data_IF_417817722955
#
_entry.id   IF_417817722955
#
_cell.length_a   1.000
_cell.length_b   1.000
_cell.length_c   1.000
_cell.angle_alpha   90.00
_cell.angle_beta   90.00
_cell.angle_gamma   90.00
#
_symmetry.space_group_name_H-M   'P 1'
#
loop_
_entity.id
_entity.type
_entity.pdbx_description
1 polymer ?
#
# COMPACT_ATOMS: atom_id res chain seq x y z
N UNK A 1 -3.60 -2.34 20.04
CA UNK A 1 -2.31 -1.17 19.53
C UNK A 1 -1.42 -1.65 19.27
N UNK A 2 -0.77 -2.06 17.87
CA UNK A 2 0.94 -2.72 17.82
C UNK A 2 1.62 -1.59 18.06
N UNK A 3 1.79 -0.50 19.08
CA UNK A 3 3.03 0.14 19.04
C UNK A 3 4.07 -0.13 19.26
N UNK A 4 5.04 0.28 17.91
CA UNK A 4 6.60 -0.37 18.07
C UNK A 4 6.80 -1.46 17.27
N UNK A 5 5.97 -2.40 16.97
CA UNK A 5 6.13 -4.11 16.58
C UNK A 5 5.94 -3.87 15.05
N UNK A 6 6.70 -4.81 14.43
CA UNK A 6 6.96 -5.32 12.70
C UNK A 6 5.37 -5.95 12.48
N UNK A 7 4.79 -5.17 11.92
CA UNK A 7 3.68 -6.06 11.17
C UNK A 7 3.29 -6.46 10.27
N UNK A 8 3.05 -7.59 10.19
CA UNK A 8 2.98 -8.05 8.72
C UNK A 8 1.59 -8.11 8.04
N UNK A 9 1.72 -7.36 6.42
CA UNK A 9 0.60 -7.54 5.84
C UNK A 9 0.00 -8.87 4.42
N UNK A 10 -1.23 -9.38 5.05
CA UNK A 10 -1.30 -10.32 4.09
C UNK A 10 -2.18 -9.78 2.96
N UNK A 11 -2.22 -9.45 1.69
CA UNK A 11 -3.60 -9.09 0.49
C UNK A 11 -3.62 -10.17 -0.06
N UNK A 12 -4.45 -11.00 0.04
CA UNK A 12 -4.95 -12.51 -0.41
C UNK A 12 -6.23 -12.43 -1.02
N UNK A 13 -5.63 -12.68 -2.36
CA UNK A 13 -7.11 -12.21 -3.72
C UNK A 13 -7.76 -13.28 -4.05
N UNK A 14 -8.88 -13.82 -4.47
CA UNK A 14 -9.29 -15.25 -4.70
C UNK A 14 -10.67 -15.18 -5.64
N UNK A 15 -11.27 -15.76 -6.48
CA UNK A 15 -12.48 -15.70 -7.05
C UNK A 15 -13.77 -16.32 -6.15
N UNK A 16 -13.52 -16.30 -5.16
CA UNK A 16 -14.82 -17.03 -4.29
C UNK A 16 -14.40 -16.35 -2.89
N UNK A 17 -15.45 -16.08 -2.50
CA UNK A 17 -15.48 -15.73 -0.53
C UNK A 17 -15.46 -17.22 0.40
N UNK A 18 -16.02 -18.27 -0.46
CA UNK A 18 -15.22 -19.41 0.10
C UNK A 18 -14.13 -19.82 0.87
N UNK A 19 -13.25 -19.78 -0.34
CA UNK A 19 -11.70 -19.94 0.04
C UNK A 19 -10.97 -19.09 0.41
N UNK A 20 -11.52 -18.03 0.71
CA UNK A 20 -10.74 -16.82 1.60
C UNK A 20 -11.13 -17.05 3.10
N UNK A 21 -12.50 -17.36 3.52
CA UNK A 21 -13.33 -17.69 4.53
C UNK A 21 -12.31 -18.75 5.44
N UNK A 22 -11.78 -19.38 4.52
CA UNK A 22 -10.79 -20.60 5.18
C UNK A 22 -9.07 -20.08 5.69
N UNK A 23 -8.79 -18.75 5.31
CA UNK A 23 -8.20 -18.08 6.16
C UNK A 23 -8.92 -18.03 7.31
N UNK A 24 -8.38 -18.72 8.25
CA UNK A 24 -8.71 -18.04 10.15
C UNK A 24 -7.35 -17.42 10.58
N UNK A 25 -7.55 -16.31 10.22
CA UNK A 25 -7.23 -15.27 10.88
C UNK A 25 -6.39 -16.02 12.50
N UNK A 26 -6.00 -15.78 13.46
CA UNK A 26 -5.19 -15.66 14.54
C UNK A 26 -6.46 -14.65 15.37
N UNK A 27 -7.01 -15.10 16.51
CA UNK A 27 -7.98 -13.99 17.20
C UNK A 27 -7.80 -12.49 17.45
N UNK A 28 -5.76 -12.82 17.37
CA UNK A 28 -5.32 -11.31 17.37
C UNK A 28 -4.74 -10.54 15.95
N UNK A 29 -5.20 -11.06 15.58
CA UNK A 29 -4.82 -11.09 13.64
C UNK A 29 -6.16 -9.56 13.22
N UNK A 30 -5.75 -9.05 12.59
CA UNK A 30 -6.85 -7.57 11.96
C UNK A 30 -7.09 -8.42 10.27
N UNK A 31 -8.30 -8.39 10.67
CA UNK A 31 -9.05 -9.32 9.24
C UNK A 31 -9.80 -7.76 8.81
N UNK A 32 -9.60 -7.37 6.99
CA UNK A 32 -10.72 -6.76 6.36
C UNK A 32 -10.82 -7.28 5.01
N UNK A 33 -11.87 -7.48 4.78
CA UNK A 33 -12.97 -7.93 3.04
C UNK A 33 -13.20 -6.54 2.55
N UNK A 34 -12.65 -7.01 1.00
CA UNK A 34 -12.80 -6.19 0.41
C UNK A 34 -13.45 -7.11 -1.28
N UNK A 35 -13.93 -6.06 -1.94
CA UNK A 35 -14.39 -6.49 -3.40
C UNK A 35 -14.17 -5.52 -4.29
N UNK A 36 -13.08 -6.00 -5.23
CA UNK A 36 -12.50 -5.76 -6.26
C UNK A 36 -13.38 -4.78 -7.36
N UNK A 37 -12.98 -3.66 -7.53
CA UNK A 37 -14.13 -3.18 -8.27
C UNK A 37 -13.21 -3.07 -9.67
N UNK A 38 -11.40 -2.59 -9.75
CA UNK A 38 -10.95 -2.06 -10.79
C UNK A 38 -9.74 -2.69 -10.47
N UNK A 39 -8.86 -3.45 -11.91
CA UNK A 39 -7.46 -3.07 -11.64
C UNK A 39 -6.91 -2.08 -13.09
N UNK A 40 -6.03 -0.85 -12.68
CA UNK A 40 -5.67 0.22 -13.62
C UNK A 40 -3.77 -0.48 -13.26
N UNK A 41 -3.56 -0.80 -14.85
CA UNK A 41 -2.05 -0.72 -15.01
C UNK A 41 -1.91 0.61 -15.33
N UNK A 42 -0.45 1.62 -14.58
CA UNK A 42 0.22 2.52 -14.55
C UNK A 42 1.24 2.22 -15.24
N UNK A 43 2.21 1.62 -14.90
CA UNK A 43 3.82 1.41 -15.37
C UNK A 43 3.92 -0.47 -15.33
N UNK A 44 4.85 -0.70 -16.23
CA UNK A 44 4.58 -2.21 -16.33
C UNK A 44 3.80 -3.13 -16.82
N UNK A 45 4.11 -4.12 -16.13
CA UNK A 45 2.89 -4.94 -16.59
C UNK A 45 2.24 -5.85 -15.65
N UNK A 46 1.07 -5.65 -15.49
CA UNK A 46 0.18 -6.54 -14.28
C UNK A 46 0.29 -7.86 -14.12
N UNK A 47 1.43 -8.83 -13.30
CA UNK A 47 1.52 -10.02 -13.37
C UNK A 47 0.57 -11.41 -12.98
N UNK A 48 -0.68 -10.48 -13.14
CA UNK A 48 -2.19 -11.66 -12.50
C UNK A 48 -3.34 -10.84 -12.91
N UNK A 49 -3.69 -12.68 -13.52
CA UNK A 49 -5.29 -12.20 -14.05
C UNK A 49 -6.43 -11.43 -13.07
N UNK A 50 -5.77 -10.62 -12.28
CA UNK A 50 -6.70 -10.04 -11.27
C UNK A 50 -7.60 -8.86 -11.75
N UNK A 51 -9.07 -8.75 -11.38
CA UNK A 51 -9.90 -8.25 -12.13
C UNK A 51 -11.17 -7.64 -11.24
N UNK A 52 -12.06 -7.52 -12.10
CA UNK A 52 -13.21 -6.80 -11.47
C UNK A 52 -14.10 -7.97 -10.80
N UNK A 53 -14.93 -8.16 -9.73
CA UNK A 53 -15.86 -8.97 -8.72
C UNK A 53 -14.81 -10.30 -8.45
N UNK A 54 -13.19 -9.80 -8.32
CA UNK A 54 -12.56 -11.13 -7.14
C UNK A 54 -12.60 -10.11 -6.00
N UNK A 55 -12.97 -11.03 -5.04
CA UNK A 55 -12.63 -10.89 -3.33
C UNK A 55 -11.50 -10.51 -2.90
N UNK A 56 -10.94 -9.79 -1.95
CA UNK A 56 -9.39 -9.96 -1.50
C UNK A 56 -9.90 -9.49 0.33
N UNK A 57 -8.75 -10.13 0.72
CA UNK A 57 -8.74 -9.87 2.12
C UNK A 57 -7.73 -9.66 2.62
N UNK A 58 -6.95 -8.64 3.26
CA UNK A 58 -5.96 -8.00 4.34
C UNK A 58 -6.50 -8.85 5.79
N UNK A 59 -4.66 -9.85 5.61
CA UNK A 59 -4.88 -9.74 6.70
C UNK A 59 -3.82 -9.20 7.32
N UNK A 60 -3.48 -8.42 8.75
CA UNK A 60 -2.71 -7.94 9.74
C UNK A 60 -2.05 -8.51 10.62
N UNK A 61 -1.07 -9.14 10.73
CA UNK A 61 -0.29 -10.15 11.78
C UNK A 61 1.13 -9.81 12.47
N UNK A 62 1.28 -9.74 13.79
CA UNK A 62 2.99 -9.57 14.28
C UNK A 62 3.06 -10.52 14.50
N UNK A 63 3.14 -11.36 13.92
CA UNK A 63 3.68 -13.15 13.26
C UNK A 63 3.77 -13.16 11.86
N UNK A 64 5.02 -13.52 11.42
CA UNK A 64 5.04 -14.18 9.81
C UNK A 64 4.19 -15.39 9.72
N UNK A 65 3.24 -15.63 8.91
CA UNK A 65 1.83 -16.46 8.35
C UNK A 65 3.03 -17.55 7.67
N UNK A 66 3.67 -18.32 7.61
CA UNK A 66 4.65 -19.15 6.65
C UNK A 66 3.53 -19.99 6.15
N UNK A 67 2.86 -21.02 7.22
CA UNK A 67 2.11 -22.27 7.02
C UNK A 67 0.81 -22.48 5.96
N UNK A 68 0.06 -21.03 6.42
CA UNK A 68 -1.30 -21.76 6.30
C UNK A 68 -1.65 -21.12 4.55
N UNK A 69 -1.17 -20.65 3.96
CA UNK A 69 -1.38 -20.22 2.75
C UNK A 69 -1.61 -21.08 2.07
N UNK A 70 -2.00 -22.16 2.68
CA UNK A 70 -2.16 -23.71 1.83
C UNK A 70 -1.86 -23.69 0.16
N UNK A 71 -2.39 -24.64 -0.30
CA UNK A 71 -2.02 -24.89 -1.99
C UNK A 71 -2.81 -24.46 -2.62
N UNK A 72 -4.48 -23.36 -2.72
CA UNK A 72 -5.55 -22.56 -3.07
C UNK A 72 -4.81 -21.95 -4.05
N UNK A 73 -5.20 -21.74 -5.50
CA UNK A 73 -4.60 -21.17 -6.49
C UNK A 73 -5.67 -19.40 -5.86
N UNK A 74 -4.34 -19.19 -4.94
CA UNK A 74 -4.80 -17.09 -4.72
C UNK A 74 -3.48 -16.46 -5.44
N UNK A 75 -4.13 -15.12 -5.68
CA UNK A 75 -2.96 -14.30 -5.63
C UNK A 75 -2.63 -13.51 -4.25
N UNK A 76 -1.38 -13.34 -3.69
CA UNK A 76 -0.96 -13.44 -2.66
C UNK A 76 0.05 -12.02 -2.66
N UNK A 77 -0.14 -10.66 -2.14
CA UNK A 77 0.52 -10.14 -1.83
C UNK A 77 1.23 -10.11 -0.60
N UNK A 78 2.30 -9.79 -0.60
CA UNK A 78 3.13 -9.90 1.56
C UNK A 78 4.31 -8.82 1.41
N UNK A 79 4.07 -7.65 2.19
CA UNK A 79 4.27 -6.83 3.01
C UNK A 79 4.68 -6.50 4.31
N UNK A 80 5.54 -5.90 5.00
CA UNK A 80 5.95 -5.84 6.15
C UNK A 80 5.94 -4.32 6.57
N UNK A 81 5.25 -3.74 7.62
CA UNK A 81 5.47 -2.59 7.98
C UNK A 81 7.13 -2.34 8.84
N UNK A 82 7.21 -0.99 8.63
CA UNK A 82 8.84 -0.73 9.04
C UNK A 82 9.22 0.69 9.38
N UNK A 83 9.84 1.40 10.23
CA UNK A 83 9.73 2.86 10.74
C UNK A 83 9.92 3.68 9.75
N UNK A 84 9.77 4.43 9.92
CA UNK A 84 9.44 5.80 8.76
C UNK A 84 11.63 6.18 8.68
N UNK A 85 11.98 5.95 7.67
CA UNK A 85 12.92 6.51 7.30
C UNK A 85 13.77 7.45 7.04
N UNK A 86 12.62 8.06 6.04
CA UNK A 86 12.94 9.10 5.08
C UNK A 86 11.97 10.68 5.74
N UNK A 87 11.68 10.61 7.13
CA UNK A 87 10.58 11.67 7.57
C UNK A 87 11.83 12.54 8.48
N UNK A 88 11.36 13.02 8.66
CA UNK A 88 11.69 14.54 9.65
C UNK A 88 11.37 14.32 10.55
N UNK A 89 11.91 15.05 12.27
CA UNK A 89 10.76 14.83 13.32
C UNK A 89 9.83 15.81 13.37
N UNK A 90 9.64 16.82 12.23
CA UNK A 90 9.02 17.32 12.57
C UNK A 90 7.60 17.43 11.27
N UNK A 91 7.77 16.79 10.68
CA UNK A 91 7.32 16.07 9.12
C UNK A 91 6.33 14.50 10.25
N UNK A 92 7.38 13.95 10.97
CA UNK A 92 6.92 12.72 11.60
C UNK A 92 5.80 13.50 12.70
N UNK A 93 5.69 14.51 13.42
CA UNK A 93 4.50 14.82 14.15
C UNK A 93 3.83 15.16 13.66
N UNK A 94 3.83 15.95 12.21
CA UNK A 94 2.84 16.59 11.32
C UNK A 94 1.78 15.42 10.82
N UNK A 95 2.64 14.36 10.37
CA UNK A 95 1.86 12.99 10.40
C UNK A 95 0.71 12.69 11.05
N UNK A 96 1.51 12.59 12.40
CA UNK A 96 0.77 11.82 13.83
C UNK A 96 -0.13 12.91 14.00
N UNK A 97 -0.50 14.40 13.81
CA UNK A 97 -1.21 15.13 14.28
C UNK A 97 -2.54 15.24 13.09
N UNK A 98 -2.27 14.71 12.06
CA UNK A 98 -2.95 14.94 10.88
C UNK A 98 -3.41 14.14 10.33
N UNK A 99 -2.78 12.88 10.16
CA UNK A 99 -2.90 11.65 9.59
C UNK A 99 -4.33 10.59 9.98
N UNK A 100 -5.31 10.49 9.27
CA UNK A 100 -6.54 9.92 9.14
C UNK A 100 -6.58 8.34 9.69
N UNK A 101 -6.92 8.01 10.54
CA UNK A 101 -7.14 6.27 11.07
C UNK A 101 -7.93 5.77 9.75
N UNK A 102 -7.76 4.68 10.09
CA UNK A 102 -7.80 3.27 9.12
C UNK A 102 -9.71 3.63 8.90
N UNK A 103 -10.91 3.18 7.96
CA UNK A 103 -12.09 3.73 7.80
C UNK A 103 -12.70 2.33 8.06
N UNK A 104 -14.18 2.23 9.19
CA UNK A 104 -14.88 1.07 9.10
C UNK A 104 -15.39 0.56 7.67
N UNK A 105 -15.68 -0.71 7.43
CA UNK A 105 -16.73 -1.47 5.96
C UNK A 105 -17.92 -0.17 6.09
N UNK A 106 -17.65 0.06 4.82
CA UNK A 106 -18.92 0.59 4.23
C UNK A 106 -19.06 0.72 2.78
N UNK A 107 -20.11 1.01 2.00
CA UNK A 107 -20.19 0.76 0.60
C UNK A 107 -19.33 2.67 0.24
N UNK A 108 -19.49 3.28 1.10
CA UNK A 108 -18.72 4.22 0.73
C UNK A 108 -17.13 4.82 0.99
N UNK A 109 -16.91 3.32 1.79
CA UNK A 109 -15.30 3.37 1.76
C UNK A 109 -14.68 2.47 0.99
N UNK A 110 -13.58 3.37 -0.08
CA UNK A 110 -13.05 2.66 -1.10
C UNK A 110 -11.48 2.69 -0.50
N UNK A 111 -11.18 1.45 -0.88
CA UNK A 111 -9.53 1.12 -0.67
C UNK A 111 -8.67 1.00 -1.92
N UNK A 112 -7.70 1.31 -2.23
CA UNK A 112 -6.71 1.19 -3.05
C UNK A 112 -5.41 0.59 -2.60
N UNK A 113 -4.93 -0.55 -3.80
CA UNK A 113 -3.54 -1.18 -2.75
C UNK A 113 -2.46 -1.12 -4.35
N UNK A 114 -1.66 -0.46 -4.22
CA UNK A 114 -0.51 -0.15 -5.16
C UNK A 114 0.84 -0.99 -4.42
N UNK A 115 0.92 -2.08 -5.38
CA UNK A 115 2.32 -2.21 -5.58
C UNK A 115 3.16 -1.52 -6.56
N UNK A 116 4.12 -1.55 -5.85
CA UNK A 116 5.17 -0.59 -6.39
C UNK A 116 6.70 -1.44 -6.79
N UNK A 117 7.23 -1.35 -8.06
CA UNK A 117 8.47 -1.73 -7.97
C UNK A 117 9.69 -0.58 -8.07
N UNK A 118 10.96 -0.60 -7.78
CA UNK A 118 11.81 0.67 -8.35
C UNK A 118 12.71 -0.27 -9.39
N UNK A 119 13.68 1.07 -10.12
CA UNK A 119 14.77 0.11 -11.51
C UNK A 119 15.72 -0.54 -10.37
N UNK A 120 16.49 -1.25 -11.04
CA UNK A 120 18.03 -1.07 -9.89
C UNK A 120 18.64 -0.37 -9.71
N UNK A 121 18.49 0.65 -10.83
CA UNK A 121 19.51 2.19 -10.59
C UNK A 121 18.65 2.57 -9.40
N UNK A 122 17.74 2.67 -8.84
CA UNK A 122 17.07 2.87 -7.57
C UNK A 122 17.80 2.56 -5.51
N UNK A 123 18.11 1.05 -6.37
CA UNK A 123 18.61 0.29 -5.61
C UNK A 123 20.11 0.77 -5.36
N UNK A 124 20.82 0.65 -6.32
CA UNK A 124 22.34 1.12 -6.57
C UNK A 124 22.94 2.90 -6.03
N UNK A 125 21.41 3.31 -6.13
CA UNK A 125 22.06 4.99 -4.94
C UNK A 125 22.17 4.43 -3.41
N UNK A 126 23.38 5.13 -2.94
CA UNK A 126 23.72 5.47 -1.28
C UNK A 126 21.99 5.77 -0.50
N UNK A 127 22.61 5.04 0.34
CA UNK A 127 21.15 6.01 1.41
C UNK A 127 20.92 7.51 1.46
N UNK A 128 21.80 8.41 1.92
CA UNK A 128 21.89 9.51 1.00
C UNK A 128 21.41 10.43 0.30
N UNK A 129 21.90 9.50 -1.00
CA UNK A 129 21.32 9.86 -2.33
C UNK A 129 20.03 10.08 -2.45
N UNK A 130 19.08 8.58 -1.58
CA UNK A 130 17.69 8.20 -2.18
C UNK A 130 17.03 9.35 -0.61
N UNK A 131 17.82 9.40 0.45
CA UNK A 131 17.24 10.40 1.53
C UNK A 131 17.23 12.03 0.77
N UNK A 132 17.46 12.44 -0.16
CA UNK A 132 17.82 13.72 -1.17
C UNK A 132 16.27 13.72 -1.72
N UNK A 133 15.72 12.60 -2.35
CA UNK A 133 14.74 12.86 -3.30
C UNK A 133 13.51 12.81 -1.97
N UNK A 134 13.62 12.36 -0.84
CA UNK A 134 12.08 12.91 -0.15
C UNK A 134 12.30 13.92 0.59
N UNK A 135 13.79 14.56 0.62
CA UNK A 135 13.72 16.03 1.33
C UNK A 135 14.17 17.05 0.60
N UNK A 136 14.55 16.91 -0.93
CA UNK A 136 14.37 17.78 -1.95
C UNK A 136 13.75 18.70 -2.08
N UNK A 137 12.65 19.12 -1.41
CA UNK A 137 11.75 20.59 -1.60
C UNK A 137 10.86 20.20 -0.18
N UNK A 138 11.27 21.49 0.83
CA UNK A 138 10.15 21.81 1.51
C UNK A 138 8.81 21.91 1.35
N UNK A 139 8.81 22.07 -0.19
CA UNK A 139 7.25 22.38 -0.56
C UNK A 139 6.73 21.84 -1.64
N UNK A 140 7.11 20.76 -2.00
CA UNK A 140 7.60 19.19 -2.95
C UNK A 140 8.33 18.08 -2.80
N UNK A 141 7.44 17.05 -3.26
CA UNK A 141 8.61 15.71 -3.11
C UNK A 141 7.56 15.08 -2.43
N UNK A 142 7.82 13.83 -2.60
CA UNK A 142 6.63 12.79 -1.74
C UNK A 142 6.32 12.99 -0.86
N UNK A 143 6.88 13.29 0.74
CA UNK A 143 6.19 14.01 1.59
C UNK A 143 5.37 14.79 1.65
N UNK A 144 5.97 16.09 1.59
CA UNK A 144 5.28 17.32 1.01
C UNK A 144 3.83 16.68 0.07
N UNK A 145 3.95 16.25 -0.80
CA UNK A 145 2.42 15.98 -1.59
C UNK A 145 2.01 15.00 -0.76
N UNK A 146 2.17 14.02 0.16
CA UNK A 146 1.37 13.13 0.51
C UNK A 146 0.77 14.25 1.70
N UNK A 147 1.48 14.99 2.34
CA UNK A 147 0.94 16.18 3.49
C UNK A 147 -0.37 16.46 3.79
N UNK A 148 -0.42 16.87 2.26
CA UNK A 148 -1.71 17.62 1.79
C UNK A 148 -3.06 17.15 1.60
N UNK A 149 -3.12 15.43 1.56
CA UNK A 149 -3.66 14.58 1.71
C UNK A 149 -4.23 13.97 3.23
N UNK A 150 -3.27 13.87 4.22
CA UNK A 150 -3.17 12.95 4.97
C UNK A 150 -4.95 13.17 5.82
N UNK A 151 -5.22 14.39 6.10
CA UNK A 151 -6.73 14.33 6.78
C UNK A 151 -8.20 13.66 5.65
N UNK A 152 -7.81 13.34 4.38
CA UNK A 152 -8.38 12.63 3.91
C UNK A 152 -8.57 11.37 3.37
N UNK A 153 -7.14 11.03 3.46
CA UNK A 153 -6.71 10.05 2.69
C UNK A 153 -6.15 9.32 3.73
N UNK A 154 -6.12 8.00 4.28
CA UNK A 154 -5.62 6.95 5.10
C UNK A 154 -4.79 6.39 4.61
N UNK A 155 -3.71 6.51 5.09
CA UNK A 155 -2.31 5.51 4.01
C UNK A 155 -1.45 4.74 4.88
N UNK A 156 -1.14 3.51 4.36
CA UNK A 156 -0.29 2.70 4.96
C UNK A 156 1.00 2.33 3.75
N UNK A 157 2.21 2.32 4.63
CA UNK A 157 3.29 1.45 3.56
C UNK A 157 3.73 0.01 4.60
N UNK A 158 3.90 -0.99 3.42
CA UNK A 158 4.56 -2.33 3.53
C UNK A 158 5.89 -2.52 2.59
N UNK A 159 6.90 -2.87 3.27
CA UNK A 159 8.19 -3.49 2.08
C UNK A 159 8.14 -4.96 2.30
N UNK A 160 8.17 -5.07 0.68
CA UNK A 160 8.27 -6.17 0.04
C UNK A 160 9.11 -7.27 -0.06
N UNK A 161 10.30 -6.40 -0.63
CA UNK A 161 11.76 -6.55 -1.13
C UNK A 161 12.47 -7.48 -0.74
N UNK A 162 12.38 -7.60 0.42
CA UNK A 162 13.29 -8.49 1.53
C UNK A 162 12.51 -9.52 2.27
N UNK A 163 11.41 -9.20 2.21
CA UNK A 163 10.61 -10.30 2.84
C UNK A 163 9.86 -11.57 2.05
N UNK A 164 9.49 -11.02 0.66
CA UNK A 164 8.84 -11.18 -0.50
C UNK A 164 9.84 -11.69 -1.64
N UNK A 165 10.80 -13.14 -1.84
CA UNK A 165 11.94 -12.86 -2.99
C UNK A 165 10.61 -13.05 -4.16
N UNK A 166 9.68 -13.74 -4.06
CA UNK A 166 9.00 -13.86 -5.65
C UNK A 166 8.14 -12.80 -6.25
N UNK A 167 8.25 -11.88 -5.04
CA UNK A 167 7.50 -10.47 -5.19
C UNK A 167 8.23 -9.78 -6.56
N UNK A 168 7.55 -9.42 -7.76
CA UNK A 168 7.90 -8.51 -8.46
C UNK A 168 8.49 -6.79 -8.10
N UNK A 169 7.54 -6.70 -7.23
CA UNK A 169 7.06 -5.13 -6.46
C UNK A 169 8.27 -5.09 -5.20
N UNK A 170 8.37 -3.79 -4.89
CA UNK A 170 9.35 -3.57 -3.51
C UNK A 170 8.05 -2.92 -2.50
N UNK A 171 7.29 -2.43 -2.92
CA UNK A 171 6.24 -2.04 -1.69
C UNK A 171 5.16 -1.99 -2.57
N UNK A 172 4.00 -1.95 -1.37
CA UNK A 172 3.25 -1.87 -1.20
C UNK A 172 2.33 -0.73 -0.64
N UNK A 173 1.51 0.08 -1.09
CA UNK A 173 1.09 1.54 -0.69
C UNK A 173 -0.07 0.88 -0.70
N UNK A 174 -1.13 1.08 0.61
CA UNK A 174 -2.51 1.06 0.62
C UNK A 174 -3.08 2.11 1.58
N UNK A 175 -4.19 2.22 0.58
CA UNK A 175 -4.82 4.22 1.04
C UNK A 175 -6.19 3.31 1.63
N UNK A 176 -7.40 4.13 2.09
CA UNK A 176 -8.25 3.81 2.57
C UNK A 176 -8.65 5.89 2.64
N UNK A 177 -9.90 5.96 1.62
CA UNK A 177 -10.57 7.16 1.60
C UNK A 177 -12.36 6.92 1.43
N UNK A 178 -12.78 8.09 2.15
CA UNK A 178 -14.77 7.93 1.50
C UNK A 178 -14.57 8.54 -0.19
N UNK A 179 -15.68 7.87 -0.40
CA UNK A 179 -15.96 7.99 -2.23
C UNK A 179 -15.96 9.73 -2.88
N UNK A 180 -16.51 10.56 -1.85
CA UNK A 180 -16.48 11.40 -2.10
C UNK A 180 -14.78 12.45 -2.08
N UNK A 181 -14.10 11.93 -1.61
CA UNK A 181 -12.32 12.10 -1.88
C UNK A 181 -12.02 11.34 -2.85
N UNK A 182 -12.42 10.68 -3.97
CA UNK A 182 -12.03 9.86 -4.76
C UNK A 182 -11.22 11.22 -5.96
N UNK A 183 -11.69 12.18 -5.84
CA UNK A 183 -10.83 13.24 -6.79
C UNK A 183 -9.68 13.71 -6.21
N UNK A 184 -9.57 14.01 -5.43
CA UNK A 184 -8.68 14.56 -3.78
C UNK A 184 -7.33 13.04 -4.26
N UNK A 185 -7.98 11.90 -4.03
CA UNK A 185 -6.65 10.62 -4.36
C UNK A 185 -6.26 10.64 -5.81
N UNK A 186 -7.11 10.72 -6.58
CA UNK A 186 -6.54 11.03 -7.99
C UNK A 186 -5.91 12.17 -8.28
N UNK A 187 -5.52 13.36 -7.94
CA UNK A 187 -4.94 14.12 -7.85
C UNK A 187 -3.65 13.99 -6.51
N UNK A 188 -3.93 13.24 -5.43
CA UNK A 188 -2.50 13.19 -4.60
C UNK A 188 -1.53 12.26 -6.07
N UNK A 189 -2.54 10.83 -6.71
CA UNK A 189 -1.38 9.92 -7.81
C UNK A 189 -0.89 10.65 -8.40
N UNK A 190 -1.78 11.81 -9.19
CA UNK A 190 -1.37 12.46 -10.45
C UNK A 190 -0.34 13.40 -9.60
N UNK A 191 -0.01 13.89 -8.60
CA UNK A 191 1.31 14.70 -8.15
C UNK A 191 2.07 13.64 -7.47
N UNK A 192 2.02 12.65 -7.51
CA UNK A 192 3.02 11.52 -6.91
C UNK A 192 3.82 11.30 -8.33
N UNK A 193 3.22 11.47 -9.09
CA UNK A 193 3.78 10.35 -10.91
C UNK A 193 4.11 11.50 -11.24
N UNK A 194 3.97 13.25 -11.35
CA UNK A 194 4.73 14.08 -11.82
C UNK A 194 6.20 14.28 -11.49
N UNK A 195 7.13 13.67 -12.17
CA UNK A 195 8.68 13.57 -12.54
C UNK A 195 9.27 14.96 -11.92
N UNK A 196 8.72 15.74 -12.58
CA UNK A 196 9.25 17.40 -12.06
C UNK A 196 9.07 18.01 -10.98
N UNK A 197 7.57 17.14 -10.10
CA UNK A 197 7.48 17.40 -8.40
C UNK A 197 8.11 16.21 -7.45
N UNK A 198 8.17 15.20 -8.41
CA UNK A 198 8.22 13.83 -7.30
C UNK A 198 9.55 13.41 -8.26
N UNK A 199 10.63 14.00 -8.33
CA UNK A 199 11.47 13.04 -9.23
C UNK A 199 11.72 11.45 -9.02
N UNK A 200 11.43 11.02 -7.59
CA UNK A 200 11.82 9.77 -7.39
C UNK A 200 10.71 8.79 -8.00
N UNK A 201 9.56 9.11 -8.58
CA UNK A 201 9.20 8.43 -9.63
C UNK A 201 10.24 8.49 -11.02
N UNK A 202 10.99 8.92 -11.59
CA UNK A 202 11.63 8.29 -12.77
C UNK A 202 12.29 6.83 -12.17
N UNK A 203 12.17 6.34 -11.17
CA UNK A 203 12.88 5.21 -10.64
C UNK A 203 12.13 4.07 -10.29
N UNK A 204 10.17 4.42 -10.93
CA UNK A 204 9.50 3.53 -10.87
C UNK A 204 9.70 2.87 -12.03
N UNK A 205 9.83 1.48 -12.00
CA UNK A 205 9.59 0.43 -13.48
C UNK A 205 8.29 -0.52 -13.02
N UNK A 206 7.62 -0.40 -12.12
CA UNK A 206 6.30 -1.03 -11.81
C UNK A 206 5.02 -0.58 -11.10
N UNK A 207 3.85 -0.18 -11.65
CA UNK A 207 3.01 0.15 -10.35
C UNK A 207 1.92 -0.25 -11.60
N UNK A 208 1.01 -0.59 -10.53
CA UNK A 208 -0.63 -0.62 -11.07
C UNK A 208 -1.70 -0.49 -9.50
N UNK A 209 -2.66 -0.12 -9.82
CA UNK A 209 -3.82 0.02 -9.11
C UNK A 209 -4.56 -0.52 -8.60
N UNK A 210 -5.12 -1.57 -7.67
CA UNK A 210 -5.90 -2.65 -7.48
C UNK A 210 -7.16 -1.81 -6.61
N UNK A 211 -7.79 -1.00 -7.11
CA UNK A 211 -9.26 -0.49 -6.35
C UNK A 211 -10.32 -1.50 -5.74
N UNK A 212 -10.78 -1.26 -4.71
CA UNK A 212 -11.95 -1.84 -3.81
C UNK A 212 -12.45 -1.22 -2.88
N UNK A 213 -13.73 -1.85 -3.22
CA UNK A 213 -15.08 -1.33 -1.75
C UNK A 213 -14.42 -2.24 -0.63
N UNK A 214 -14.93 -1.99 0.90
CA UNK A 214 -14.28 -2.50 2.22
C UNK A 214 -15.62 -2.57 2.26
N UNK A 215 -15.13 -4.06 2.57
CA UNK A 215 -17.13 -4.77 2.80
C UNK A 215 -16.65 -5.47 4.22
N UNK A 216 -18.26 -5.43 4.89
CA UNK A 216 -18.14 -6.35 6.49
C UNK A 216 -17.79 -7.80 6.27
#
# INVERSE_FOLDING_TARGET
MFSGSRVWAYFIANHTREELDRFTANPNDRLNRYQVLDVVRVRGEVPYNLGKGWVMVRVESIREMVSHLGNTPSIIFRGVTQELQYTTAAQRQELDRHSRSELPPSENTIAVLIPIGKSGEWWDLAQDQRQAYFQKAVKEGHTAIGLRYVDRVFRKLYHSRYVDPTANYDFLTYFEFYDQYADDFRKLLMELRDATRNPEWNYVNLEYEIWMNKVA
#
